data_IF_083969733687
#
_entry.id   IF_083969733687
#
_cell.length_a   1.000
_cell.length_b   1.000
_cell.length_c   1.000
_cell.angle_alpha   90.00
_cell.angle_beta   90.00
_cell.angle_gamma   90.00
#
_symmetry.space_group_name_H-M   'P 1'
#
loop_
_entity.id
_entity.type
_entity.pdbx_description
1 polymer ?
#
# COMPACT_ATOMS: atom_id res chain seq x y z
N UNK A 1 -33.55 -19.49 -81.16
CA UNK A 1 -34.41 -20.78 -80.28
C UNK A 1 -33.54 -20.99 -79.32
N UNK A 2 -34.63 -20.67 -77.99
CA UNK A 2 -34.53 -21.75 -76.77
C UNK A 2 -33.00 -21.14 -75.94
N UNK A 3 -33.16 -20.56 -74.57
CA UNK A 3 -34.15 -20.82 -73.53
C UNK A 3 -32.16 -21.14 -72.85
N UNK A 4 -32.19 -20.17 -71.67
CA UNK A 4 -32.24 -20.61 -70.24
C UNK A 4 -31.80 -19.74 -69.13
N UNK A 5 -32.63 -19.14 -67.92
CA UNK A 5 -32.55 -18.96 -66.96
C UNK A 5 -31.10 -18.50 -66.47
N UNK A 6 -30.69 -17.77 -65.59
CA UNK A 6 -29.41 -17.91 -64.36
C UNK A 6 -29.61 -16.56 -63.61
N UNK A 7 -30.31 -16.57 -62.73
CA UNK A 7 -30.03 -15.56 -61.80
C UNK A 7 -28.93 -15.49 -60.91
N UNK A 8 -27.34 -14.83 -60.83
CA UNK A 8 -26.41 -14.45 -60.29
C UNK A 8 -26.23 -13.37 -59.66
N UNK A 9 -26.21 -13.49 -58.21
CA UNK A 9 -25.31 -12.63 -56.94
C UNK A 9 -25.58 -10.90 -56.86
N UNK A 10 -26.54 -10.70 -56.13
CA UNK A 10 -26.81 -9.30 -56.00
C UNK A 10 -25.40 -9.18 -54.70
N UNK A 11 -24.51 -8.45 -54.96
CA UNK A 11 -23.42 -8.20 -54.15
C UNK A 11 -23.82 -7.18 -52.57
N UNK A 12 -23.05 -7.91 -52.19
CA UNK A 12 -22.85 -7.83 -50.50
C UNK A 12 -22.34 -5.87 -50.51
N UNK A 13 -23.08 -4.88 -50.40
CA UNK A 13 -22.30 -3.45 -49.92
C UNK A 13 -21.89 -3.38 -49.22
N UNK A 14 -20.71 -3.28 -48.55
CA UNK A 14 -20.63 -2.92 -47.34
C UNK A 14 -20.82 -1.03 -46.71
N UNK A 15 -21.79 -1.44 -46.15
CA UNK A 15 -22.17 -0.18 -45.91
C UNK A 15 -21.05 0.61 -44.91
N UNK A 16 -19.83 1.68 -45.47
CA UNK A 16 -18.81 3.01 -44.66
C UNK A 16 -19.86 3.54 -43.65
N UNK A 17 -20.08 2.84 -42.13
CA UNK A 17 -20.34 3.82 -41.39
C UNK A 17 -19.07 4.71 -41.24
N UNK A 18 -19.42 5.85 -41.19
CA UNK A 18 -18.71 6.83 -40.24
C UNK A 18 -17.86 6.61 -39.28
N UNK A 19 -16.82 6.82 -39.09
CA UNK A 19 -15.78 6.90 -38.02
C UNK A 19 -15.98 8.23 -37.50
N UNK A 20 -17.32 8.26 -36.87
CA UNK A 20 -17.22 9.30 -35.69
C UNK A 20 -16.06 9.48 -34.77
N UNK A 21 -15.57 10.54 -34.13
CA UNK A 21 -15.14 11.31 -33.35
C UNK A 21 -14.21 9.89 -32.20
N UNK A 22 -12.40 10.15 -32.72
CA UNK A 22 -12.04 9.54 -31.57
C UNK A 22 -11.45 10.77 -30.70
N UNK A 23 -12.17 11.21 -29.75
CA UNK A 23 -12.01 12.07 -28.41
C UNK A 23 -10.46 12.11 -28.13
N UNK A 24 -10.00 13.52 -28.52
CA UNK A 24 -9.04 14.03 -27.78
C UNK A 24 -9.36 13.67 -26.25
N UNK A 25 -9.39 13.04 -25.58
CA UNK A 25 -8.99 12.81 -24.25
C UNK A 25 -7.52 13.43 -24.12
N UNK A 26 -7.65 14.99 -23.80
CA UNK A 26 -6.49 15.50 -23.30
C UNK A 26 -6.34 15.13 -21.65
N UNK A 27 -5.50 14.23 -21.06
CA UNK A 27 -5.18 13.60 -20.32
C UNK A 27 -4.71 14.90 -19.46
N UNK A 28 -5.28 15.65 -18.71
CA UNK A 28 -4.67 16.66 -18.37
C UNK A 28 -4.01 15.90 -17.04
N UNK A 29 -2.59 16.32 -16.61
CA UNK A 29 -1.55 15.67 -16.14
C UNK A 29 -1.82 16.79 -14.70
N UNK A 30 -2.74 17.26 -14.14
CA UNK A 30 -2.62 17.34 -13.09
C UNK A 30 -2.42 16.41 -12.25
N UNK A 31 -1.55 17.32 -11.71
CA UNK A 31 -0.55 15.86 -10.68
C UNK A 31 -1.57 16.04 -9.86
N UNK A 32 -2.34 14.88 -9.11
CA UNK A 32 -3.20 14.75 -7.99
C UNK A 32 -2.12 14.12 -7.02
N UNK A 33 -1.71 15.31 -6.73
CA UNK A 33 -1.32 15.49 -4.99
C UNK A 33 -2.36 14.87 -4.28
N UNK A 34 -2.24 13.44 -4.83
CA UNK A 34 -3.62 13.00 -3.50
C UNK A 34 -2.95 13.33 -1.76
N UNK A 35 -3.77 14.52 -1.44
CA UNK A 35 -3.44 15.10 -0.04
C UNK A 35 -4.17 13.75 1.07
N UNK A 36 -3.32 13.27 1.21
CA UNK A 36 -4.02 12.22 2.56
C UNK A 36 -4.83 12.75 3.44
N UNK A 37 -5.89 11.99 3.61
CA UNK A 37 -6.92 12.05 4.14
C UNK A 37 -6.32 12.88 5.50
N UNK A 38 -7.35 13.44 6.65
CA UNK A 38 -6.57 14.56 7.48
C UNK A 38 -7.12 13.45 8.68
N UNK A 39 -5.68 13.45 9.21
CA UNK A 39 -5.48 12.45 10.39
C UNK A 39 -5.15 10.96 10.02
N UNK A 40 -4.90 10.51 8.80
CA UNK A 40 -4.42 9.50 8.53
C UNK A 40 -2.56 9.90 8.02
N UNK A 41 -1.78 9.06 8.45
CA UNK A 41 -0.09 8.50 7.85
C UNK A 41 0.15 7.49 7.44
N UNK A 42 0.03 7.63 5.99
CA UNK A 42 0.14 6.59 4.96
C UNK A 42 1.37 5.86 4.56
N UNK A 43 2.28 6.64 4.53
CA UNK A 43 3.22 6.63 3.95
C UNK A 43 4.53 7.18 5.14
N UNK A 44 5.82 6.91 4.57
CA UNK A 44 6.83 7.38 5.82
C UNK A 44 6.92 8.88 6.04
N UNK A 45 6.75 9.66 5.22
CA UNK A 45 6.97 11.04 5.19
C UNK A 45 5.39 12.04 5.06
N UNK A 46 4.37 10.97 5.17
CA UNK A 46 2.78 11.37 4.86
C UNK A 46 2.39 11.68 3.60
N UNK A 47 3.19 12.58 2.92
CA UNK A 47 2.67 13.40 1.41
C UNK A 47 4.12 12.83 0.48
N UNK A 48 3.61 13.08 -1.00
CA UNK A 48 4.61 12.98 -1.76
C UNK A 48 5.63 13.74 -2.06
N UNK A 49 5.24 14.98 -1.57
CA UNK A 49 5.97 16.44 -1.41
C UNK A 49 7.46 15.89 -0.53
N UNK A 50 6.98 14.96 0.73
CA UNK A 50 7.73 14.43 1.61
C UNK A 50 7.80 15.78 2.40
N UNK A 51 6.81 16.55 2.81
CA UNK A 51 6.94 17.63 4.02
C UNK A 51 7.11 17.29 5.05
N UNK A 52 6.35 15.60 5.53
CA UNK A 52 6.27 15.68 6.61
C UNK A 52 5.23 16.83 8.19
N UNK A 53 4.08 17.22 7.20
CA UNK A 53 3.25 18.32 7.44
C UNK A 53 2.12 17.79 8.13
N UNK A 54 1.61 17.91 9.72
CA UNK A 54 -0.06 17.26 9.97
C UNK A 54 -0.98 18.72 9.78
N UNK A 55 -1.99 19.21 9.31
CA UNK A 55 -2.53 20.11 9.20
C UNK A 55 -3.59 19.96 10.39
N UNK A 56 -3.78 18.53 11.39
CA UNK A 56 -4.16 18.91 12.75
C UNK A 56 -3.46 20.07 13.31
N UNK A 57 -4.50 20.88 14.28
CA UNK A 57 -4.34 21.83 14.86
C UNK A 57 -4.71 21.51 16.40
N UNK A 58 -5.19 20.20 16.38
CA UNK A 58 -5.91 19.84 18.24
C UNK A 58 -4.41 20.01 19.42
N UNK A 59 -3.35 19.82 19.09
CA UNK A 59 -1.81 20.14 19.83
C UNK A 59 -1.38 21.51 19.37
N UNK A 60 -1.25 22.08 20.40
CA UNK A 60 -0.56 23.92 20.03
C UNK A 60 0.66 24.07 20.98
N UNK A 61 1.07 25.11 20.61
CA UNK A 61 2.41 25.63 21.78
C UNK A 61 1.55 25.88 22.54
N UNK A 62 0.35 26.09 22.65
CA UNK A 62 -0.42 26.61 24.51
C UNK A 62 -0.29 25.20 24.91
N UNK A 63 -0.96 24.41 24.86
CA UNK A 63 -1.15 23.11 25.16
C UNK A 63 -0.47 21.80 25.29
N UNK A 64 0.59 21.75 24.34
CA UNK A 64 1.61 20.98 24.81
C UNK A 64 2.46 20.69 25.70
N UNK A 65 1.86 21.72 26.55
CA UNK A 65 2.81 20.97 28.28
C UNK A 65 1.70 20.28 28.55
N UNK A 66 0.51 20.03 28.38
CA UNK A 66 -0.64 18.79 29.07
C UNK A 66 -0.56 17.48 28.43
N UNK A 67 0.06 16.98 27.63
CA UNK A 67 0.49 15.68 26.94
C UNK A 67 0.46 14.93 28.03
N UNK A 68 0.11 13.47 28.08
CA UNK A 68 0.29 12.22 28.98
C UNK A 68 0.22 11.60 27.92
N UNK A 69 1.03 10.27 28.29
CA UNK A 69 1.06 9.02 27.64
C UNK A 69 -0.28 8.62 27.37
N UNK A 70 -0.69 8.04 26.15
CA UNK A 70 -2.03 7.44 26.53
C UNK A 70 -2.35 5.96 26.16
N UNK A 71 -0.97 5.29 26.15
CA UNK A 71 -0.48 4.28 26.05
C UNK A 71 -0.02 3.60 25.43
N UNK A 72 0.98 2.74 25.51
CA UNK A 72 2.57 2.17 24.89
C UNK A 72 2.51 1.09 24.77
N UNK A 73 3.23 0.31 23.55
CA UNK A 73 3.32 -0.97 22.74
C UNK A 73 4.84 -1.14 22.85
N UNK A 74 4.80 -2.45 23.51
CA UNK A 74 6.30 -2.98 23.30
C UNK A 74 5.81 -4.10 22.19
N UNK A 75 7.34 -3.54 21.40
CA UNK A 75 7.28 -4.68 20.02
C UNK A 75 8.52 -5.90 20.93
N UNK A 76 9.03 -6.14 22.17
CA UNK A 76 9.66 -6.81 22.04
C UNK A 76 11.00 -7.42 21.88
N UNK A 77 11.97 -6.57 21.22
CA UNK A 77 12.83 -6.18 20.15
C UNK A 77 13.82 -4.76 20.76
N UNK A 78 14.87 -5.17 20.86
CA UNK A 78 16.46 -3.79 21.68
C UNK A 78 17.12 -3.79 20.48
N UNK A 79 16.33 -3.61 19.41
CA UNK A 79 17.78 -3.20 17.94
C UNK A 79 17.04 -1.52 17.65
N UNK A 80 18.01 -1.00 16.75
CA UNK A 80 17.29 0.07 16.09
C UNK A 80 15.91 0.30 15.70
N UNK A 81 15.19 0.92 16.04
CA UNK A 81 13.79 0.94 15.27
C UNK A 81 13.42 2.33 14.73
N UNK A 82 13.73 2.35 13.55
CA UNK A 82 13.57 3.94 12.79
C UNK A 82 12.19 3.43 11.82
N UNK A 83 11.53 2.76 11.71
CA UNK A 83 10.26 2.69 10.91
C UNK A 83 8.90 3.46 11.81
N UNK A 84 9.01 4.77 10.50
CA UNK A 84 7.61 5.70 10.88
C UNK A 84 6.33 4.73 10.92
N UNK A 85 5.44 4.66 11.89
CA UNK A 85 4.22 3.98 12.11
C UNK A 85 3.41 5.21 11.11
N UNK A 86 2.30 3.56 10.37
CA UNK A 86 1.47 4.49 9.33
C UNK A 86 0.21 3.95 10.64
N UNK A 87 -0.75 5.21 10.16
CA UNK A 87 -2.13 5.03 10.48
C UNK A 87 -2.87 4.87 9.08
N UNK A 88 -3.55 4.32 9.19
CA UNK A 88 -5.12 4.20 8.04
C UNK A 88 -6.28 3.90 8.73
N UNK A 89 -6.92 4.51 8.64
CA UNK A 89 -8.37 4.68 9.25
C UNK A 89 -7.74 4.37 11.24
N UNK A 90 -8.95 3.11 11.76
CA UNK A 90 -8.34 3.12 12.78
C UNK A 90 -7.44 2.10 13.08
N UNK A 91 -6.53 1.80 12.14
CA UNK A 91 -5.69 0.74 12.58
C UNK A 91 -4.01 1.59 12.42
N UNK A 92 -3.41 1.49 13.07
CA UNK A 92 -1.49 1.61 13.42
C UNK A 92 -1.04 0.38 13.15
N UNK A 93 -0.10 0.75 12.23
CA UNK A 93 1.15 -0.24 11.77
C UNK A 93 2.33 -0.13 12.16
N UNK A 94 3.20 -0.81 12.81
CA UNK A 94 4.31 -0.76 13.03
C UNK A 94 5.29 -1.99 12.74
N UNK A 95 6.55 -1.56 12.14
CA UNK A 95 7.26 -2.86 11.09
C UNK A 95 8.40 -2.69 12.36
N UNK A 96 9.02 -3.75 13.02
CA UNK A 96 10.58 -3.73 14.22
C UNK A 96 11.43 -3.80 13.28
N UNK A 97 12.96 -3.52 13.84
CA UNK A 97 14.05 -4.19 13.20
C UNK A 97 13.81 -6.18 13.42
N UNK A 98 14.82 -6.30 12.55
CA UNK A 98 15.33 -8.28 12.42
C UNK A 98 14.16 -8.48 13.44
N UNK A 99 13.43 -10.03 13.50
CA UNK A 99 13.15 -10.04 12.01
C UNK A 99 12.62 -9.82 10.97
N UNK A 100 11.80 -8.07 11.28
CA UNK A 100 11.21 -7.43 10.14
C UNK A 100 9.36 -7.54 10.41
N UNK A 101 9.16 -8.04 11.63
CA UNK A 101 7.89 -8.36 12.06
C UNK A 101 7.31 -7.03 11.85
N UNK A 102 5.48 -7.02 11.27
CA UNK A 102 4.92 -5.87 10.65
C UNK A 102 3.21 -6.73 12.19
N UNK A 103 2.81 -5.30 13.30
CA UNK A 103 2.31 -5.24 13.77
C UNK A 103 0.94 -4.52 12.98
N UNK A 104 -0.03 -4.93 13.56
CA UNK A 104 -1.45 -3.80 13.34
C UNK A 104 -2.10 -4.27 14.96
N UNK A 105 -2.16 -2.63 15.01
CA UNK A 105 -2.50 -2.64 16.85
C UNK A 105 -4.30 -1.52 16.50
N UNK A 106 -4.83 -1.81 17.23
CA UNK A 106 -6.38 -1.70 17.01
C UNK A 106 -6.49 -0.09 17.84
N UNK A 107 -6.43 1.35 17.24
CA UNK A 107 -6.39 2.14 17.63
C UNK A 107 -7.91 2.71 18.91
N UNK A 108 -8.74 2.01 18.41
CA UNK A 108 -10.39 1.56 19.46
C UNK A 108 -9.75 1.08 20.81
N UNK A 109 -9.13 0.30 20.95
CA UNK A 109 -8.77 -0.42 21.54
C UNK A 109 -7.19 -0.38 22.57
N UNK A 110 -6.60 0.86 22.66
CA UNK A 110 -5.35 1.41 22.84
C UNK A 110 -3.94 0.64 22.34
N UNK A 111 -4.22 0.23 21.42
CA UNK A 111 -3.35 -0.15 21.10
C UNK A 111 -3.21 -1.74 21.05
N UNK A 112 -3.73 -2.57 20.94
CA UNK A 112 -4.28 -4.06 21.66
C UNK A 112 -3.88 -4.43 19.67
N UNK A 113 -3.30 -5.62 20.04
CA UNK A 113 -2.56 -6.60 18.57
C UNK A 113 -3.95 -6.81 17.69
N UNK A 114 -3.93 -6.71 16.99
CA UNK A 114 -4.96 -6.93 16.07
C UNK A 114 -4.62 -8.19 15.40
N UNK A 115 -3.20 -7.91 14.53
CA UNK A 115 -2.64 -9.27 13.83
C UNK A 115 -0.98 -8.96 13.95
N UNK A 116 -0.57 -9.88 13.54
CA UNK A 116 0.80 -10.00 13.22
C UNK A 116 1.69 -10.54 12.13
N UNK A 117 2.50 -10.09 11.19
CA UNK A 117 2.93 -10.60 9.92
C UNK A 117 4.56 -10.82 10.29
N UNK A 118 5.01 -11.90 10.55
CA UNK A 118 6.25 -12.39 10.23
C UNK A 118 7.14 -13.05 9.15
N UNK A 119 7.76 -12.19 7.99
CA UNK A 119 8.36 -12.49 6.78
C UNK A 119 9.28 -13.57 7.01
N UNK A 120 9.88 -14.36 7.86
CA UNK A 120 10.12 -15.12 8.02
C UNK A 120 11.69 -15.00 7.59
N UNK A 121 12.47 -14.08 7.82
CA UNK A 121 13.67 -13.46 7.81
C UNK A 121 14.64 -14.55 8.21
N UNK A 122 15.61 -15.00 6.70
CA UNK A 122 17.07 -15.76 6.96
C UNK A 122 17.43 -15.06 8.31
N UNK A 123 18.48 -15.96 9.07
CA UNK A 123 19.01 -15.11 10.01
C UNK A 123 20.49 -14.46 9.60
N UNK A 124 21.29 -15.40 8.62
CA UNK A 124 21.98 -14.76 7.82
C UNK A 124 21.87 -13.43 7.01
N UNK A 125 20.55 -13.14 6.61
CA UNK A 125 20.55 -11.70 6.65
C UNK A 125 21.27 -10.72 7.72
N UNK A 126 21.34 -10.85 8.76
CA UNK A 126 22.13 -9.77 9.83
C UNK A 126 23.81 -9.80 9.44
N UNK A 127 24.23 -10.55 9.49
CA UNK A 127 25.62 -10.82 8.98
C UNK A 127 25.88 -10.06 7.96
N UNK A 128 25.65 -9.48 6.79
CA UNK A 128 25.47 -8.51 6.04
C UNK A 128 25.12 -7.63 6.13
N UNK A 129 24.46 -6.79 7.14
CA UNK A 129 24.19 -5.87 7.24
C UNK A 129 25.05 -5.07 8.30
N UNK A 130 25.41 -3.89 7.46
CA UNK A 130 26.40 -2.81 7.01
C UNK A 130 26.83 -2.13 8.81
N UNK A 131 24.96 -1.76 9.13
CA UNK A 131 24.32 -0.62 9.78
C UNK A 131 23.51 -1.02 10.98
N UNK A 132 23.74 -1.58 11.51
CA UNK A 132 22.38 -2.54 12.40
C UNK A 132 20.85 -3.03 11.41
N UNK A 133 20.31 -3.95 12.05
CA UNK A 133 19.22 -4.58 11.24
C UNK A 133 18.29 -4.14 11.53
N UNK A 134 18.19 -2.31 11.08
CA UNK A 134 16.89 -1.56 10.78
C UNK A 134 15.93 -1.96 9.92
N UNK A 135 14.70 -1.53 9.87
CA UNK A 135 13.96 -1.51 9.40
C UNK A 135 13.58 0.26 8.93
N UNK A 136 13.25 0.72 7.65
CA UNK A 136 12.52 1.85 7.51
C UNK A 136 11.28 2.23 7.61
N UNK A 137 10.79 0.88 7.80
CA UNK A 137 8.79 0.93 7.68
C UNK A 137 8.26 0.59 6.37
N UNK A 138 7.15 0.93 6.51
CA UNK A 138 5.95 -0.21 5.51
C UNK A 138 5.62 1.69 4.39
N UNK A 139 4.66 1.34 3.30
CA UNK A 139 4.32 2.34 2.80
C UNK A 139 2.44 1.54 2.41
N UNK A 140 1.49 2.09 3.02
CA UNK A 140 -0.24 1.63 3.05
C UNK A 140 -0.88 2.53 1.88
N UNK A 141 -1.61 1.81 1.74
CA UNK A 141 -3.13 2.46 1.46
C UNK A 141 -4.21 1.69 2.02
N UNK A 142 -5.45 1.87 1.71
CA UNK A 142 -6.89 1.49 2.55
C UNK A 142 -7.04 -0.82 2.20
N UNK A 143 -6.26 -0.85 1.38
CA UNK A 143 -6.30 -2.16 0.88
C UNK A 143 -4.71 -2.99 1.04
N UNK A 144 -3.92 -2.17 1.32
CA UNK A 144 -2.75 -3.03 0.84
C UNK A 144 -1.13 -2.43 2.06
N UNK A 145 -0.24 -2.74 2.00
CA UNK A 145 0.48 -2.40 3.26
C UNK A 145 1.56 -3.18 1.98
N UNK A 146 3.01 -2.78 2.29
CA UNK A 146 4.17 -2.47 1.46
C UNK A 146 4.89 -2.70 2.50
N UNK A 147 6.07 -3.79 2.55
CA UNK A 147 7.11 -3.82 3.54
C UNK A 147 8.49 -4.06 2.75
N UNK A 148 9.56 -3.45 3.00
CA UNK A 148 11.65 -4.53 2.50
C UNK A 148 11.16 -5.64 3.85
N UNK A 149 11.46 -6.58 3.07
CA UNK A 149 12.21 -7.53 4.25
C UNK A 149 13.91 -7.62 3.87
N UNK A 150 14.42 -7.91 4.90
CA UNK A 150 16.09 -8.06 4.56
C UNK A 150 16.22 -9.48 4.08
N UNK A 151 17.09 -9.47 3.47
CA UNK A 151 17.58 -10.07 2.45
C UNK A 151 18.92 -10.72 2.24
N UNK A 152 19.46 -11.63 2.11
CA UNK A 152 21.13 -12.25 2.12
C UNK A 152 21.70 -12.35 0.72
N UNK A 153 20.88 -12.29 -0.41
CA UNK A 153 21.15 -11.66 -1.79
C UNK A 153 21.66 -10.53 -2.07
N UNK A 154 22.65 -9.97 -2.25
CA UNK A 154 23.37 -8.82 -2.32
C UNK A 154 22.61 -7.57 -3.61
N UNK A 155 21.65 -8.34 -4.17
CA UNK A 155 20.72 -7.47 -5.39
C UNK A 155 19.44 -7.59 -5.35
N UNK A 156 18.54 -8.45 -4.57
CA UNK A 156 17.04 -8.34 -4.88
C UNK A 156 16.48 -8.23 -3.25
N UNK A 157 16.05 -6.68 -2.86
CA UNK A 157 14.72 -6.63 -2.53
C UNK A 157 13.94 -6.43 -2.71
N UNK A 158 13.36 -8.20 -1.55
CA UNK A 158 11.56 -8.87 -2.01
C UNK A 158 10.70 -7.29 -1.33
N UNK A 159 10.19 -6.28 -2.46
CA UNK A 159 9.18 -5.85 -2.01
C UNK A 159 8.06 -6.79 -1.70
N UNK A 160 7.38 -6.70 -0.51
CA UNK A 160 6.25 -8.06 -0.09
C UNK A 160 4.85 -6.75 0.26
N UNK A 161 4.25 -7.12 -1.11
CA UNK A 161 2.78 -6.84 -0.98
C UNK A 161 2.30 -7.78 -0.03
N UNK A 162 1.56 -7.17 1.40
CA UNK A 162 0.76 -7.34 2.70
C UNK A 162 -0.61 -6.79 2.60
N UNK A 163 -1.11 -7.76 1.46
CA UNK A 163 -2.89 -7.30 1.46
C UNK A 163 -3.33 -7.29 2.77
N UNK A 164 -3.83 -5.96 3.63
CA UNK A 164 -4.41 -5.39 4.47
C UNK A 164 -5.98 -6.38 4.76
N UNK A 165 -5.64 -7.22 5.01
CA UNK A 165 -6.87 -8.27 5.41
C UNK A 165 -7.79 -8.09 6.50
N UNK A 166 -8.84 -7.15 6.29
CA UNK A 166 -9.39 -6.92 7.05
C UNK A 166 -11.39 -6.41 6.73
N UNK A 167 -11.34 -7.39 5.41
CA UNK A 167 -12.66 -7.25 4.54
C UNK A 167 -12.77 -8.55 4.83
N UNK A 168 -14.24 -8.95 5.42
CA UNK A 168 -15.11 -10.48 5.52
C UNK A 168 -14.97 -10.84 4.28
N UNK A 169 -14.82 -10.17 2.73
CA UNK A 169 -15.02 -11.50 1.48
C UNK A 169 -14.00 -11.09 0.36
N UNK A 170 -12.71 -11.88 1.04
CA UNK A 170 -11.87 -12.06 -0.24
C UNK A 170 -11.44 -13.90 0.16
N UNK A 171 -12.06 -14.26 -0.85
CA UNK A 171 -11.39 -15.33 -1.13
C UNK A 171 -10.43 -15.29 -2.32
N UNK A 172 -9.30 -15.94 -1.68
CA UNK A 172 -8.27 -16.54 -2.43
C UNK A 172 -7.58 -17.44 -2.01
N UNK A 173 -8.32 -18.51 -2.15
CA UNK A 173 -8.03 -20.35 -2.57
C UNK A 173 -7.41 -19.85 -4.33
N UNK A 174 -6.13 -20.09 -4.74
CA UNK A 174 -6.13 -20.12 -5.88
C UNK A 174 -5.61 -21.79 -6.06
N UNK A 175 -5.97 -22.81 -5.13
CA UNK A 175 -5.44 -24.28 -5.14
C UNK A 175 -6.82 -24.91 -4.89
N UNK A 176 -8.06 -24.67 -5.14
CA UNK A 176 -8.83 -25.81 -5.16
C UNK A 176 -9.47 -25.48 -6.51
N UNK A 177 -8.83 -25.72 -7.52
CA UNK A 177 -9.80 -26.73 -8.66
C UNK A 177 -8.88 -26.75 -9.99
#
# INVERSE_FOLDING_TARGET
>A
MQRLRGDRAAASGFAWRALAGCLAASVGLAAVRAQEPDGEWRMAARDYANLRYSPLGQITKDNAKNLQVAWTFSAGIVRGHEAAPLVVGDTMYVVTPYPNTLYALDLKQAGAVKWRYDPQVSSSAQGVACCDVVNRGAAGEQRALFMARMGVLSSVFFVLVIVAQGLPNFLLDPCQR
#
